data_IF_714930642466
#
_entry.id   IF_714930642466
#
_cell.length_a   1.000
_cell.length_b   1.000
_cell.length_c   1.000
_cell.angle_alpha   90.00
_cell.angle_beta   90.00
_cell.angle_gamma   90.00
#
_symmetry.space_group_name_H-M   'P 1'
#
loop_
_entity.id
_entity.type
_entity.pdbx_description
1 polymer ?
#
# COMPACT_ATOMS: atom_id res chain seq x y z
N UNK A 1 17.06 9.87 4.24
CA UNK A 1 16.24 8.45 3.29
C UNK A 1 15.45 8.88 2.17
N UNK A 2 15.26 8.28 1.00
CA UNK A 2 14.77 8.96 0.31
C UNK A 2 13.33 8.32 0.19
N UNK A 3 12.62 9.04 -0.32
CA UNK A 3 11.28 8.26 0.33
C UNK A 3 10.60 7.47 -1.49
N UNK A 4 10.07 6.18 -1.00
CA UNK A 4 10.07 5.67 -2.15
C UNK A 4 8.28 6.43 -2.95
N UNK A 5 8.30 5.79 -4.00
CA UNK A 5 7.02 6.17 -4.98
C UNK A 5 5.59 4.71 -4.21
N UNK A 6 4.91 4.85 -3.76
CA UNK A 6 3.50 4.04 -3.50
C UNK A 6 3.68 3.18 -4.58
N UNK A 7 4.00 3.71 -5.83
CA UNK A 7 3.76 2.95 -6.81
C UNK A 7 4.82 1.01 -6.68
N UNK A 8 5.67 1.70 -6.27
CA UNK A 8 6.93 0.70 -6.32
C UNK A 8 6.53 -0.04 -5.15
N UNK A 9 6.39 0.36 -4.31
CA UNK A 9 5.85 -0.05 -2.82
C UNK A 9 4.47 -1.44 -3.12
N UNK A 10 3.12 -0.85 -3.93
CA UNK A 10 1.93 -1.26 -4.45
C UNK A 10 2.71 -2.71 -5.71
N UNK A 11 3.33 -2.23 -6.50
CA UNK A 11 4.04 -3.66 -7.05
C UNK A 11 4.73 -4.49 -6.44
N UNK A 12 5.02 -3.61 -5.22
CA UNK A 12 5.79 -5.54 -4.84
C UNK A 12 4.89 -6.10 -3.82
N UNK A 13 3.94 -5.67 -3.45
CA UNK A 13 2.48 -6.53 -2.82
C UNK A 13 1.79 -7.13 -3.93
N UNK A 14 1.61 -6.69 -5.04
CA UNK A 14 1.09 -7.30 -6.18
C UNK A 14 2.49 -8.29 -7.01
N UNK A 15 3.46 -8.22 -6.85
CA UNK A 15 4.49 -9.77 -6.96
C UNK A 15 4.55 -10.64 -6.20
N UNK A 16 4.43 -10.08 -4.82
CA UNK A 16 4.05 -11.09 -3.89
C UNK A 16 3.16 -11.88 -3.71
N UNK A 17 1.48 -11.01 -4.47
CA UNK A 17 0.57 -12.17 -4.25
C UNK A 17 0.54 -12.92 -5.79
N UNK A 18 1.24 -12.56 -7.16
CA UNK A 18 1.60 -13.52 -8.08
C UNK A 18 2.54 -14.19 -8.03
N UNK A 19 3.59 -14.08 -7.07
CA UNK A 19 5.02 -14.80 -7.33
C UNK A 19 4.53 -16.16 -5.70
N UNK A 20 3.75 -15.60 -4.87
CA UNK A 20 4.02 -16.72 -3.31
C UNK A 20 1.98 -16.10 -3.44
N UNK A 21 1.16 -16.71 -3.94
CA UNK A 21 -0.21 -16.93 -3.73
C UNK A 21 -0.27 -17.44 -2.19
N UNK A 22 0.20 -18.25 -1.81
CA UNK A 22 -0.02 -18.97 -0.76
C UNK A 22 0.26 -17.72 0.50
N UNK A 23 1.32 -17.31 0.44
CA UNK A 23 1.49 -15.61 1.54
C UNK A 23 0.61 -14.89 1.38
N UNK A 24 -0.15 -14.68 0.57
CA UNK A 24 -0.93 -13.15 0.11
C UNK A 24 -1.73 -13.70 -1.00
N UNK A 25 -3.16 -14.58 -0.77
CA UNK A 25 -3.97 -14.62 -1.49
C UNK A 25 -5.15 -13.90 -1.86
N UNK A 26 -5.69 -13.95 -3.14
CA UNK A 26 -7.01 -12.55 -3.55
C UNK A 26 -6.84 -11.40 -3.17
N UNK A 27 -5.50 -11.13 -3.45
CA UNK A 27 -5.16 -9.45 -3.49
C UNK A 27 -6.35 -8.51 -3.75
N UNK A 28 -7.34 -8.09 -3.29
CA UNK A 28 -8.38 -6.73 -4.05
C UNK A 28 -7.44 -5.58 -4.15
N UNK A 29 -7.60 -4.61 -4.53
CA UNK A 29 -7.15 -3.04 -4.21
C UNK A 29 -7.81 -2.58 -3.34
N UNK A 30 -8.64 -3.10 -2.52
CA UNK A 30 -9.00 -2.64 -1.17
C UNK A 30 -8.15 -3.17 -0.48
N UNK A 31 -7.52 -4.35 -0.54
CA UNK A 31 -6.93 -5.34 0.72
C UNK A 31 -4.96 -4.54 0.22
N UNK A 32 -4.63 -3.98 -0.95
CA UNK A 32 -3.61 -3.16 -1.44
C UNK A 32 -3.54 -2.38 -0.27
N UNK A 33 -4.57 -1.10 -0.79
CA UNK A 33 -4.74 -0.13 -0.02
C UNK A 33 -4.40 -0.04 1.67
N UNK A 34 -5.48 -1.42 2.29
CA UNK A 34 -5.05 -1.59 3.61
C UNK A 34 -3.31 -1.66 3.61
N UNK A 35 -2.94 -2.80 3.31
CA UNK A 35 -1.56 -3.19 3.27
C UNK A 35 -0.58 -2.02 3.10
N UNK A 36 -0.84 -1.08 1.83
CA UNK A 36 0.41 0.47 1.75
C UNK A 36 -0.21 0.86 3.39
N UNK A 37 -1.41 1.36 4.15
CA UNK A 37 -1.56 1.74 5.28
C UNK A 37 -0.62 1.11 6.27
N UNK A 38 -0.93 -0.07 6.46
CA UNK A 38 -0.19 -0.97 7.23
C UNK A 38 1.56 -0.29 7.20
N UNK A 39 1.94 -0.57 6.12
CA UNK A 39 3.48 0.12 5.95
C UNK A 39 3.94 1.09 5.94
N UNK A 40 2.94 2.04 5.99
CA UNK A 40 3.61 3.51 5.86
C UNK A 40 3.32 3.43 7.79
N UNK A 41 2.33 3.23 8.36
CA UNK A 41 2.25 3.32 10.05
C UNK A 41 3.25 2.70 10.59
N UNK A 42 3.64 1.63 10.07
CA UNK A 42 4.87 0.58 10.91
C UNK A 42 6.37 0.83 10.46
N UNK A 43 6.46 1.55 9.25
CA UNK A 43 7.90 2.42 8.60
C UNK A 43 7.86 3.81 10.09
N UNK A 44 6.82 4.65 10.25
CA UNK A 44 6.91 5.51 10.74
C UNK A 44 7.39 5.21 12.29
N UNK A 45 6.79 4.08 12.69
CA UNK A 45 6.46 3.47 13.88
C UNK A 45 8.39 3.04 14.07
N UNK A 46 8.64 2.58 13.44
CA UNK A 46 10.08 1.84 13.29
C UNK A 46 11.14 2.83 12.78
N UNK A 47 11.33 3.78 12.07
CA UNK A 47 12.34 4.60 11.62
C UNK A 47 11.88 6.29 11.73
N UNK A 48 10.90 6.38 12.27
CA UNK A 48 10.28 8.19 13.27
C UNK A 48 10.07 8.77 11.56
N UNK A 49 9.69 8.67 10.38
CA UNK A 49 9.59 8.80 9.05
C UNK A 49 8.56 8.55 8.55
N UNK A 50 8.36 8.77 7.14
CA UNK A 50 7.47 8.56 6.25
C UNK A 50 7.99 7.36 5.47
N UNK A 51 7.43 6.65 4.84
CA UNK A 51 8.04 5.53 3.66
C UNK A 51 7.34 6.09 2.22
N UNK A 52 6.35 6.57 2.30
CA UNK A 52 6.17 7.24 1.20
C UNK A 52 5.05 8.63 1.16
N UNK A 53 5.03 10.07 0.57
CA UNK A 53 4.42 11.12 0.43
C UNK A 53 2.71 11.23 0.19
N UNK A 54 2.28 9.75 -0.67
CA UNK A 54 0.63 9.65 -0.71
C UNK A 54 0.25 10.08 0.34
N UNK A 55 -0.84 10.66 0.41
CA UNK A 55 -1.88 10.79 1.50
C UNK A 55 -2.72 9.98 1.19
N UNK A 56 -3.33 9.29 2.09
CA UNK A 56 -4.17 8.98 2.57
C UNK A 56 -5.84 9.59 2.69
N UNK A 57 -7.19 9.68 2.20
CA UNK A 57 -8.33 9.71 2.67
C UNK A 57 -9.26 8.84 3.47
N UNK A 58 -10.08 9.36 4.16
CA UNK A 58 -10.98 8.55 5.01
C UNK A 58 -12.02 8.10 3.82
N UNK A 59 -11.82 6.45 3.27
CA UNK A 59 -13.07 6.19 2.69
C UNK A 59 -14.04 5.02 3.18
N UNK A 60 -15.56 4.88 2.43
CA UNK A 60 -16.54 3.90 3.39
C UNK A 60 -15.73 2.80 3.17
N UNK A 61 -14.58 2.57 3.38
CA UNK A 61 -14.18 0.99 3.53
C UNK A 61 -12.89 0.93 3.65
N UNK A 62 -12.09 2.18 4.50
CA UNK A 62 -10.99 2.27 5.24
C UNK A 62 -10.32 3.06 4.33
N UNK A 63 -9.17 3.38 4.68
CA UNK A 63 -7.89 4.73 4.09
C UNK A 63 -7.66 4.38 2.76
N UNK A 64 -7.74 4.87 2.08
CA UNK A 64 -7.72 4.88 -0.03
C UNK A 64 -6.70 6.12 -0.19
N UNK A 65 -5.43 5.64 -1.29
CA UNK A 65 -4.59 6.51 -2.23
C UNK A 65 -5.93 6.93 -3.21
N UNK A 66 -6.55 8.16 -3.40
CA UNK A 66 -7.42 8.06 -4.22
C UNK A 66 -6.89 7.44 -5.63
N UNK A 67 -5.98 8.52 -6.40
CA UNK A 67 -5.26 8.31 -7.32
C UNK A 67 -4.89 6.68 -7.86
N UNK A 68 -4.14 5.91 -6.86
CA UNK A 68 -3.98 4.48 -6.77
C UNK A 68 -4.93 3.65 -7.33
N UNK A 69 -6.27 3.59 -6.22
CA UNK A 69 -7.74 3.15 -6.46
C UNK A 69 -7.89 3.25 -7.65
N UNK A 70 -7.74 4.36 -8.62
CA UNK A 70 -8.59 4.61 -9.82
C UNK A 70 -7.52 3.98 -11.21
N UNK A 71 -6.22 4.45 -10.37
CA UNK A 71 -5.61 3.02 -11.62
C UNK A 71 -5.71 1.68 -11.42
N UNK A 72 -5.50 1.67 -10.84
CA UNK A 72 -5.67 -0.50 -10.36
C UNK A 72 -7.14 -0.71 -10.73
N UNK A 73 -8.28 0.13 -10.88
CA UNK A 73 -9.79 -0.56 -10.85
C UNK A 73 -10.05 -0.79 -12.55
#
# INVERSE_FOLDING_TARGET
MNLYSVASIANHFIEISLKRPDKLPNLTVMKLQRLLFFAQAWHIQKYTNILFADAFVRWQYGPVIPYLYYELK
#
